data_IF_159759922151
#
_entry.id   IF_159759922151
#
_cell.length_a   1.000
_cell.length_b   1.000
_cell.length_c   1.000
_cell.angle_alpha   90.00
_cell.angle_beta   90.00
_cell.angle_gamma   90.00
#
_symmetry.space_group_name_H-M   'P 1'
#
loop_
_entity.id
_entity.type
_entity.pdbx_description
1 polymer ?
#
# COMPACT_ATOMS: atom_id res chain seq x y z
N UNK A 1 -3.81 -28.03 -16.16
CA UNK A 1 -2.91 -28.74 -17.42
C UNK A 1 -3.12 -27.47 -18.13
N UNK A 2 -2.51 -26.58 -17.98
CA UNK A 2 -2.13 -25.45 -18.65
C UNK A 2 -1.17 -26.05 -20.04
N UNK A 3 -1.87 -25.90 -21.21
CA UNK A 3 -1.41 -26.38 -22.09
C UNK A 3 -0.67 -24.74 -22.70
N UNK A 4 0.70 -25.12 -23.06
CA UNK A 4 1.80 -23.79 -23.59
C UNK A 4 1.09 -23.49 -25.28
N UNK A 5 0.37 -23.50 -25.80
CA UNK A 5 -0.02 -23.33 -27.26
C UNK A 5 -1.43 -21.94 -26.86
N UNK A 6 -2.07 -22.53 -25.90
CA UNK A 6 -3.20 -21.17 -25.70
C UNK A 6 -2.74 -19.82 -25.05
N UNK A 7 -1.96 -19.14 -25.72
CA UNK A 7 -1.95 -18.04 -24.91
C UNK A 7 -3.02 -16.57 -25.83
N UNK A 8 -2.97 -16.63 -25.33
CA UNK A 8 -4.28 -14.74 -25.64
C UNK A 8 -2.71 -13.96 -26.38
N UNK A 9 -3.60 -13.47 -27.38
CA UNK A 9 -2.68 -12.43 -28.08
C UNK A 9 -3.65 -11.03 -27.97
N UNK A 10 -3.30 -10.21 -27.62
CA UNK A 10 -3.52 -8.65 -26.70
C UNK A 10 -3.39 -7.47 -27.67
N UNK A 11 -2.50 -7.83 -28.32
CA UNK A 11 -1.65 -6.80 -29.70
C UNK A 11 -0.70 -7.31 -30.42
N UNK A 12 -0.92 -7.02 -31.76
CA UNK A 12 0.03 -7.68 -32.56
C UNK A 12 0.63 -6.39 -33.72
N UNK A 13 2.06 -5.56 -33.60
CA UNK A 13 2.42 -4.52 -34.51
C UNK A 13 2.80 -5.39 -35.83
N UNK A 14 2.52 -5.42 -37.01
CA UNK A 14 2.94 -5.71 -37.93
C UNK A 14 2.79 -4.81 -39.50
N UNK A 15 3.60 -4.85 -40.52
CA UNK A 15 3.74 -4.14 -41.71
C UNK A 15 3.29 -2.41 -41.17
N UNK A 16 4.09 -2.10 -40.13
CA UNK A 16 3.69 -0.69 -39.69
C UNK A 16 1.95 -0.52 -39.15
N UNK A 17 1.30 -1.34 -38.80
CA UNK A 17 -0.14 -1.05 -38.30
C UNK A 17 -0.14 -2.21 -37.10
N UNK A 18 -0.36 -1.78 -36.30
CA UNK A 18 -1.40 -2.38 -34.69
C UNK A 18 -2.55 -2.62 -35.68
N UNK A 19 -2.73 -4.14 -34.41
CA UNK A 19 -4.09 -4.69 -34.41
C UNK A 19 -4.06 -4.67 -32.67
N UNK A 20 -5.23 -4.11 -32.37
CA UNK A 20 -5.44 -3.64 -30.91
C UNK A 20 -6.93 -5.37 -30.85
N UNK A 21 -6.27 -6.37 -30.13
CA UNK A 21 -7.20 -7.45 -30.01
C UNK A 21 -8.61 -7.29 -28.99
N UNK A 22 -8.20 -6.17 -27.94
CA UNK A 22 -8.50 -5.77 -26.83
C UNK A 22 -8.90 -4.36 -26.54
N UNK A 23 -9.88 -3.64 -27.58
CA UNK A 23 -10.09 -2.78 -27.81
C UNK A 23 -10.88 -1.90 -27.01
N UNK A 24 -10.71 -0.90 -26.49
CA UNK A 24 -11.72 0.05 -25.24
C UNK A 24 -10.54 -0.69 -24.17
N UNK A 25 -10.64 -1.77 -23.67
CA UNK A 25 -9.27 -2.68 -22.69
C UNK A 25 -8.08 -2.00 -22.26
N UNK A 26 -7.52 -2.14 -23.54
CA UNK A 26 -6.27 -1.62 -23.93
C UNK A 26 -5.87 -0.60 -24.99
N UNK A 27 -4.86 0.47 -24.94
CA UNK A 27 -4.45 1.22 -25.55
C UNK A 27 -3.03 0.95 -26.61
N UNK A 28 -2.86 0.76 -27.48
CA UNK A 28 -1.45 0.91 -27.62
C UNK A 28 -1.11 2.18 -28.76
N UNK A 29 0.39 2.55 -27.95
CA UNK A 29 0.79 4.02 -28.34
C UNK A 29 1.75 3.72 -29.00
N UNK A 30 2.04 3.61 -30.88
CA UNK A 30 2.67 3.34 -31.83
C UNK A 30 3.97 4.17 -31.19
N UNK A 31 4.02 5.09 -30.92
CA UNK A 31 5.20 6.47 -31.29
C UNK A 31 6.04 5.89 -30.43
N UNK A 32 6.34 5.09 -29.10
CA UNK A 32 7.11 4.47 -28.29
C UNK A 32 7.04 3.06 -28.16
N UNK A 33 6.12 2.59 -28.60
CA UNK A 33 5.51 0.60 -28.57
C UNK A 33 5.27 0.74 -27.18
N UNK A 34 4.56 1.47 -26.29
CA UNK A 34 4.06 1.32 -25.15
C UNK A 34 2.57 0.53 -25.20
N UNK A 35 2.12 -0.01 -24.14
CA UNK A 35 0.50 -0.68 -24.10
C UNK A 35 0.01 -0.45 -23.09
N UNK A 36 -1.02 0.35 -22.54
CA UNK A 36 -1.45 1.11 -21.43
C UNK A 36 -2.81 -0.21 -21.19
N UNK A 37 -2.88 -0.79 -20.26
CA UNK A 37 -4.40 -1.08 -20.00
C UNK A 37 -5.05 -0.50 -18.46
N UNK A 38 -6.48 0.16 -19.78
CA UNK A 38 -7.14 0.84 -19.34
C UNK A 38 -8.79 0.29 -18.32
N UNK A 39 -8.87 1.47 -17.16
CA UNK A 39 -9.73 1.03 -16.13
C UNK A 39 -8.89 -0.42 -15.48
N UNK A 40 -7.83 -0.38 -14.84
CA UNK A 40 -7.25 -2.26 -14.31
C UNK A 40 -7.80 -2.55 -13.48
N UNK A 41 -8.07 -3.40 -13.12
CA UNK A 41 -8.82 -4.63 -12.37
C UNK A 41 -7.93 -5.83 -11.68
N UNK A 42 -8.59 -6.26 -10.44
CA UNK A 42 -7.95 -7.38 -10.17
C UNK A 42 -7.21 -8.58 -11.21
N UNK A 43 -8.37 -8.50 -12.21
CA UNK A 43 -7.78 -9.91 -13.21
C UNK A 43 -6.81 -9.40 -14.02
N UNK A 44 -6.69 -8.18 -13.98
CA UNK A 44 -5.15 -8.09 -15.24
C UNK A 44 -3.83 -8.38 -14.35
N UNK A 45 -3.72 -8.41 -12.94
CA UNK A 45 -2.52 -8.83 -11.87
C UNK A 45 -2.08 -10.14 -12.87
N UNK A 46 -1.32 -9.99 -14.12
CA UNK A 46 -0.89 -11.24 -14.57
C UNK A 46 0.80 -11.57 -14.90
N UNK A 47 0.97 -12.41 -15.88
CA UNK A 47 2.54 -12.55 -16.45
C UNK A 47 1.97 -12.32 -17.81
N UNK A 48 2.37 -11.00 -18.24
CA UNK A 48 2.65 -10.63 -19.65
C UNK A 48 3.76 -11.02 -20.47
N UNK A 49 3.45 -10.98 -22.16
CA UNK A 49 4.74 -11.67 -22.47
C UNK A 49 4.40 -10.28 -23.90
N UNK A 50 6.01 -9.90 -23.97
CA UNK A 50 6.68 -8.64 -24.83
C UNK A 50 7.31 -10.00 -25.53
N UNK A 51 6.41 -9.95 -27.07
CA UNK A 51 7.26 -10.75 -28.20
C UNK A 51 7.53 -9.67 -29.47
N UNK A 52 9.48 -10.20 -29.78
CA UNK A 52 9.61 -8.98 -31.20
C UNK A 52 10.21 -10.09 -31.92
N UNK A 53 10.26 -10.41 -33.02
CA UNK A 53 10.46 -11.17 -34.59
C UNK A 53 11.13 -10.02 -34.92
N UNK A 54 12.87 -10.59 -35.36
CA UNK A 54 13.48 -10.01 -36.58
C UNK A 54 13.57 -11.17 -37.65
N UNK A 55 13.37 -11.35 -38.81
CA UNK A 55 13.59 -12.72 -39.73
C UNK A 55 13.04 -14.22 -38.91
N UNK A 56 14.07 -14.72 -38.44
CA UNK A 56 14.10 -16.04 -38.09
C UNK A 56 14.10 -15.97 -36.21
N UNK A 57 14.83 -15.18 -36.04
CA UNK A 57 15.26 -14.66 -34.41
C UNK A 57 13.78 -14.11 -33.85
N UNK A 58 13.74 -14.44 -32.15
CA UNK A 58 12.49 -14.39 -31.76
C UNK A 58 12.97 -13.69 -30.53
N UNK A 59 12.38 -12.92 -29.40
CA UNK A 59 12.82 -12.23 -28.26
C UNK A 59 11.51 -12.20 -27.32
N UNK A 60 11.40 -12.84 -26.18
CA UNK A 60 10.60 -12.83 -25.62
C UNK A 60 10.98 -12.26 -23.96
N UNK A 61 10.15 -11.37 -23.44
CA UNK A 61 10.42 -10.77 -22.53
C UNK A 61 9.11 -11.08 -21.69
N UNK A 62 9.09 -11.29 -20.13
CA UNK A 62 7.76 -11.50 -19.56
C UNK A 62 8.18 -10.25 -18.36
N UNK A 63 6.99 -9.94 -18.44
CA UNK A 63 6.64 -8.69 -17.28
C UNK A 63 5.57 -9.32 -16.49
N UNK A 64 5.85 -9.68 -14.54
CA UNK A 64 4.90 -9.57 -13.80
C UNK A 64 4.00 -8.43 -13.46
N UNK A 65 2.53 -8.07 -14.08
CA UNK A 65 1.62 -6.97 -13.49
C UNK A 65 1.10 -7.17 -12.10
N UNK A 66 1.48 -6.24 -10.91
CA UNK A 66 0.85 -6.91 -9.59
C UNK A 66 -0.58 -5.55 -9.77
N UNK A 67 -1.44 -5.92 -9.62
CA UNK A 67 -2.61 -4.56 -8.87
C UNK A 67 -2.55 -4.44 -7.39
N UNK A 68 -2.55 -3.46 -7.59
CA UNK A 68 -3.12 -3.26 -5.87
C UNK A 68 -4.03 -2.44 -5.41
N UNK A 69 -5.15 -2.84 -4.42
CA UNK A 69 -5.69 -1.62 -4.11
C UNK A 69 -5.22 -0.64 -3.21
N UNK A 70 -5.57 1.01 -3.66
CA UNK A 70 -4.79 2.29 -2.71
C UNK A 70 -5.47 1.50 -1.16
N UNK A 71 -4.50 2.10 -0.23
CA UNK A 71 -4.23 2.37 0.68
C UNK A 71 -5.56 3.00 1.52
N UNK A 72 -6.69 3.22 2.14
CA UNK A 72 -6.91 3.90 2.90
C UNK A 72 -7.21 4.59 3.48
N UNK A 73 -7.41 5.73 4.36
CA UNK A 73 -6.82 7.10 5.12
C UNK A 73 -7.12 6.06 6.50
N UNK A 74 -5.77 5.92 6.76
CA UNK A 74 -5.60 5.01 8.67
C UNK A 74 -6.65 5.59 9.50
N UNK A 75 -6.58 5.18 10.46
CA UNK A 75 -7.04 5.52 11.83
C UNK A 75 -6.11 5.02 12.99
N UNK A 76 -6.21 6.18 13.84
CA UNK A 76 -5.24 5.20 14.99
C UNK A 76 -6.30 5.09 16.21
N UNK A 77 -5.93 4.36 16.93
CA UNK A 77 -6.75 3.26 18.14
C UNK A 77 -6.02 3.58 19.19
N UNK A 78 -6.64 4.22 20.28
CA UNK A 78 -6.14 4.06 21.47
C UNK A 78 -6.42 2.64 22.25
N UNK A 79 -4.76 1.54 22.22
CA UNK A 79 -5.78 0.03 22.91
C UNK A 79 -5.42 0.21 24.22
N UNK A 80 -4.33 1.16 24.61
CA UNK A 80 -4.36 1.34 26.42
C UNK A 80 -3.77 2.22 26.81
N UNK A 81 -4.14 2.55 28.07
CA UNK A 81 -3.45 3.99 28.64
C UNK A 81 -3.59 3.00 30.10
N UNK A 82 -2.23 3.98 30.39
CA UNK A 82 -2.01 3.90 32.42
C UNK A 82 -1.20 5.03 32.33
N UNK A 83 -1.71 5.63 33.40
CA UNK A 83 -1.31 6.87 34.57
C UNK A 83 -0.38 6.10 35.40
N UNK A 84 0.85 6.34 35.42
CA UNK A 84 1.91 5.64 36.95
C UNK A 84 3.12 6.62 36.95
N UNK A 85 3.56 6.88 38.41
CA UNK A 85 4.20 8.16 38.77
C UNK A 85 4.72 9.24 38.05
N UNK A 86 3.42 9.87 37.51
CA UNK A 86 3.81 11.25 36.35
C UNK A 86 3.77 11.05 35.08
N UNK A 87 4.45 9.48 34.78
CA UNK A 87 4.28 8.92 33.16
C UNK A 87 3.17 8.20 32.62
N UNK A 88 2.82 8.87 31.02
CA UNK A 88 2.12 7.91 30.74
C UNK A 88 2.04 7.15 29.64
N UNK A 89 1.98 5.68 29.82
CA UNK A 89 1.94 4.67 28.85
C UNK A 89 0.76 4.61 27.91
N UNK A 90 0.72 4.79 26.24
CA UNK A 90 -0.03 4.33 25.38
C UNK A 90 0.47 3.25 24.54
N UNK A 91 -0.54 2.53 24.39
CA UNK A 91 -0.26 1.49 23.18
C UNK A 91 -1.16 1.73 22.00
N UNK A 92 -0.75 2.28 21.07
CA UNK A 92 -1.24 2.78 20.14
C UNK A 92 -1.55 1.55 18.77
N UNK A 93 -2.50 1.32 17.96
CA UNK A 93 -2.33 0.55 16.97
C UNK A 93 -3.30 1.84 15.60
N UNK A 94 -2.36 1.52 14.60
CA UNK A 94 -2.77 2.09 13.32
C UNK A 94 -3.28 0.85 12.28
N UNK A 95 -4.27 1.12 11.53
CA UNK A 95 -4.93 0.36 10.84
C UNK A 95 -5.59 0.92 9.54
N UNK A 96 -5.66 0.85 8.08
CA UNK A 96 -6.43 1.12 7.11
C UNK A 96 -7.53 -0.04 6.75
N UNK A 97 -8.74 0.61 6.66
CA UNK A 97 -9.82 -0.43 6.36
C UNK A 97 -9.59 -1.11 5.33
N UNK A 98 -8.96 -0.72 3.78
CA UNK A 98 -8.71 -0.93 2.46
C UNK A 98 -7.21 -0.85 1.95
N UNK A 99 -6.51 -1.88 1.21
CA UNK A 99 -5.62 -1.26 0.63
C UNK A 99 -4.92 -3.19 1.23
N UNK A 100 -3.88 -3.50 -0.47
CA UNK A 100 -3.35 -4.63 0.04
C UNK A 100 -1.82 -4.97 1.08
N UNK A 101 -1.43 -5.23 1.26
CA UNK A 101 0.31 -5.98 1.55
C UNK A 101 1.07 -4.66 2.43
N UNK A 102 -0.12 -4.29 3.39
CA UNK A 102 0.01 -2.62 3.78
C UNK A 102 0.89 -2.81 4.96
N UNK A 103 2.38 -2.41 4.52
CA UNK A 103 3.03 -1.83 5.62
C UNK A 103 3.03 -0.09 6.63
N UNK A 104 3.23 -0.74 7.70
CA UNK A 104 2.96 0.66 8.69
C UNK A 104 4.26 1.19 9.23
N UNK A 105 4.36 1.91 9.30
CA UNK A 105 5.72 2.54 10.80
C UNK A 105 5.04 4.33 10.49
N UNK A 106 5.50 4.42 12.28
CA UNK A 106 5.30 5.50 13.02
C UNK A 106 6.36 6.21 12.89
N UNK A 107 6.37 8.11 12.84
CA UNK A 107 7.39 9.07 12.54
C UNK A 107 6.94 10.31 13.71
N UNK A 108 7.30 10.76 14.48
CA UNK A 108 7.19 11.93 14.71
C UNK A 108 7.65 12.42 15.90
N UNK A 109 7.09 13.72 16.82
CA UNK A 109 8.27 14.63 18.07
C UNK A 109 7.89 13.78 19.13
N UNK A 110 8.18 13.79 20.18
CA UNK A 110 9.82 13.71 19.62
C UNK A 110 10.26 12.12 18.87
N UNK A 111 11.13 11.96 17.58
CA UNK A 111 11.42 10.60 17.30
C UNK A 111 11.26 9.82 17.93
N UNK A 112 11.99 9.36 19.23
CA UNK A 112 12.94 8.66 20.45
C UNK A 112 11.67 7.82 20.38
N UNK A 113 10.45 8.35 20.46
CA UNK A 113 9.08 8.10 21.43
C UNK A 113 8.09 7.69 19.94
N UNK A 114 8.16 8.11 19.02
CA UNK A 114 7.21 8.03 17.98
C UNK A 114 7.96 6.86 17.02
N UNK A 115 9.01 7.29 16.42
CA UNK A 115 9.87 6.41 15.13
C UNK A 115 9.96 4.41 15.56
N UNK A 116 8.84 3.54 15.21
CA UNK A 116 8.86 2.46 15.01
C UNK A 116 8.08 1.74 13.82
N UNK A 117 8.60 0.80 13.20
CA UNK A 117 8.14 0.15 12.27
C UNK A 117 7.00 -0.90 12.45
N UNK A 118 6.04 -1.17 11.89
CA UNK A 118 4.37 -2.26 12.49
C UNK A 118 3.64 -0.76 12.59
N UNK A 119 2.54 -1.76 13.12
CA UNK A 119 0.82 -1.07 13.05
C UNK A 119 1.15 -0.42 14.35
N UNK A 120 1.61 -0.92 15.36
CA UNK A 120 1.41 -0.75 16.72
C UNK A 120 2.75 0.25 17.40
N UNK A 121 2.30 0.97 18.16
CA UNK A 121 2.83 1.81 19.00
C UNK A 121 2.61 1.96 20.36
N UNK A 122 3.98 1.66 20.88
CA UNK A 122 3.62 1.69 22.81
C UNK A 122 4.90 2.97 23.06
N UNK A 123 4.23 3.56 23.92
CA UNK A 123 4.95 5.09 24.10
C UNK A 123 4.77 5.11 25.64
N UNK A 124 5.81 6.14 26.30
CA UNK A 124 5.97 6.54 27.68
C UNK A 124 5.88 7.68 27.63
N UNK A 125 5.46 8.56 28.34
CA UNK A 125 5.75 10.49 27.85
C UNK A 125 5.34 10.73 29.23
N UNK A 126 6.11 12.09 29.89
CA UNK A 126 5.64 12.32 31.10
C UNK A 126 4.23 13.22 31.05
N UNK A 127 3.34 13.19 31.82
CA UNK A 127 1.58 14.17 31.84
C UNK A 127 1.48 14.90 31.84
N UNK A 128 3.21 16.15 31.53
CA UNK A 128 2.62 17.28 31.24
C UNK A 128 3.01 17.94 29.89
N UNK A 129 3.80 16.56 29.11
CA UNK A 129 4.64 17.11 27.81
C UNK A 129 3.57 16.97 26.49
N UNK A 130 3.39 18.26 26.56
CA UNK A 130 2.84 19.03 25.60
C UNK A 130 2.86 18.98 23.80
N UNK A 131 3.79 18.70 23.87
CA UNK A 131 4.61 18.44 22.38
C UNK A 131 4.60 16.96 21.62
N UNK A 132 3.94 16.09 22.01
CA UNK A 132 3.76 15.38 21.59
C UNK A 132 2.71 14.80 20.32
N UNK A 133 2.99 14.80 19.37
CA UNK A 133 2.90 14.20 18.07
C UNK A 133 3.37 13.17 17.04
N UNK A 134 3.09 12.25 17.07
CA UNK A 134 3.04 10.60 16.53
C UNK A 134 2.47 10.57 15.49
N UNK A 135 2.67 10.47 13.86
CA UNK A 135 1.70 10.20 12.74
C UNK A 135 2.38 8.74 12.56
N UNK A 136 0.94 8.13 12.14
CA UNK A 136 1.33 6.54 11.66
C UNK A 136 0.96 6.58 9.98
N UNK A 137 2.29 5.92 9.45
CA UNK A 137 2.24 5.97 7.93
C UNK A 137 1.65 4.69 7.65
N UNK A 138 0.32 4.37 6.27
CA UNK A 138 0.52 2.81 5.99
C UNK A 138 0.36 2.97 4.55
N UNK A 139 1.50 2.39 4.04
CA UNK A 139 1.92 2.48 2.38
C UNK A 139 1.61 1.15 1.80
N UNK A 140 1.54 0.80 0.57
CA UNK A 140 2.09 -0.30 -0.22
C UNK A 140 2.51 0.44 -1.23
N UNK A 141 2.78 -0.47 -2.74
CA UNK A 141 3.58 -0.10 -3.68
C UNK A 141 2.84 0.66 -4.50
N UNK A 142 1.91 1.32 -4.42
CA UNK A 142 1.08 2.71 -5.32
C UNK A 142 0.48 3.82 -4.22
N UNK A 143 0.36 3.09 -3.41
CA UNK A 143 -0.10 4.35 -1.92
C UNK A 143 0.58 4.51 -0.82
N UNK A 144 0.39 5.80 -0.26
CA UNK A 144 0.78 5.79 1.10
C UNK A 144 -0.02 7.43 2.24
N UNK A 145 -0.50 6.74 2.93
CA UNK A 145 -1.17 8.02 3.50
C UNK A 145 -1.06 7.83 5.62
N UNK A 146 -1.17 9.43 5.86
CA UNK A 146 -0.81 9.47 7.25
C UNK A 146 -2.18 9.74 8.25
N UNK A 147 -2.05 8.84 9.18
CA UNK A 147 -2.78 9.63 10.41
C UNK A 147 -2.02 10.00 11.32
N UNK A 148 -2.42 11.36 12.29
CA UNK A 148 -1.52 11.82 12.84
C UNK A 148 -2.63 12.07 14.66
N UNK A 149 -1.90 11.54 15.76
CA UNK A 149 -2.11 11.64 17.13
C UNK A 149 -1.60 11.95 17.72
N UNK A 150 -2.60 13.12 18.14
CA UNK A 150 -2.26 14.29 19.91
C UNK A 150 -2.08 14.02 20.71
N UNK A 151 -2.22 13.17 21.99
CA UNK A 151 -2.60 13.36 23.51
C UNK A 151 -3.47 14.61 23.88
N UNK A 152 -4.82 14.75 24.12
CA UNK A 152 -5.82 15.54 24.50
C UNK A 152 -5.10 15.74 25.97
N UNK A 153 -4.45 15.01 26.59
CA UNK A 153 -3.82 14.88 28.13
C UNK A 153 -3.96 13.00 28.44
N UNK A 154 -4.13 12.79 29.63
CA UNK A 154 -3.95 11.78 30.66
C UNK A 154 -4.17 11.60 31.87
N UNK A 155 -5.28 11.13 32.02
CA UNK A 155 -6.18 10.98 33.42
C UNK A 155 -6.47 9.33 33.68
N UNK A 156 -6.17 9.00 34.77
CA UNK A 156 -6.58 7.96 35.26
C UNK A 156 -8.14 7.16 34.77
N UNK A 157 -8.04 6.34 33.77
CA UNK A 157 -9.49 5.94 33.79
C UNK A 157 -9.72 4.96 35.01
N UNK A 158 -11.11 4.58 35.62
CA UNK A 158 -10.73 3.92 36.44
C UNK A 158 -11.20 2.85 35.51
N UNK A 159 -10.41 1.53 36.00
CA UNK A 159 -10.54 -0.22 36.03
C UNK A 159 -11.80 -0.74 35.87
N UNK A 160 -12.49 -0.82 34.73
CA UNK A 160 -14.03 -1.06 34.35
C UNK A 160 -14.23 -2.24 35.44
N UNK A 161 -15.14 -2.90 36.35
CA UNK A 161 -15.35 -4.00 36.85
C UNK A 161 -15.01 -4.86 36.30
N UNK A 162 -14.39 -5.94 36.43
CA UNK A 162 -14.00 -7.21 35.75
C UNK A 162 -15.77 -8.29 36.11
N UNK A 163 -16.10 -8.73 34.74
CA UNK A 163 -17.22 -10.08 35.26
C UNK A 163 -17.08 -11.11 36.14
#
# INVERSE_FOLDING_TARGET
TDDPQNKEVLLQYSHGSPTNYLEGRMQFHSKDFSLEILNTSRQDGQLYEYATRKGQQERVWQILLEVYEPVSPPSIEVLSRALANGSCRLTLNCSAERGDSIAYSWAGTPPRLCARNGSLLQLSYPQHDANLSCSCRASNAVSSLLATFRPSGCSQQPAGPAP
#
